data_IF_205935269470
#
_entry.id   IF_205935269470
#
_cell.length_a   1.000
_cell.length_b   1.000
_cell.length_c   1.000
_cell.angle_alpha   90.00
_cell.angle_beta   90.00
_cell.angle_gamma   90.00
#
_symmetry.space_group_name_H-M   'P 1'
#
loop_
_entity.id
_entity.type
_entity.pdbx_description
1 polymer ?
#
# COMPACT_ATOMS: atom_id res chain seq x y z
N UNK A 1 -26.47 18.14 5.39
CA UNK A 1 -25.20 17.81 6.02
C UNK A 1 -25.20 16.07 6.56
N UNK A 2 -25.02 15.29 5.08
CA UNK A 2 -24.70 13.76 6.00
C UNK A 2 -23.27 13.87 5.79
N UNK A 3 -22.21 13.71 7.07
CA UNK A 3 -21.37 13.46 7.23
C UNK A 3 -21.07 12.07 7.60
N UNK A 4 -20.99 11.67 6.12
CA UNK A 4 -20.36 10.11 6.22
C UNK A 4 -19.17 9.60 6.37
N UNK A 5 -18.91 8.97 7.82
CA UNK A 5 -17.81 9.07 8.66
C UNK A 5 -16.82 7.99 7.73
N UNK A 6 -15.81 8.45 7.09
CA UNK A 6 -15.05 7.57 5.83
C UNK A 6 -14.35 6.68 7.13
N UNK A 7 -14.42 5.79 6.80
CA UNK A 7 -13.65 4.51 7.84
C UNK A 7 -11.80 4.99 7.11
N UNK A 8 -11.09 5.52 8.45
CA UNK A 8 -9.88 5.87 8.30
C UNK A 8 -8.66 4.69 7.94
N UNK A 9 -9.14 3.24 7.32
CA UNK A 9 -8.75 2.53 7.35
C UNK A 9 -8.63 1.92 6.25
N UNK A 10 -7.90 0.84 5.60
CA UNK A 10 -7.98 0.16 4.44
C UNK A 10 -7.08 -0.79 4.63
N UNK A 11 -7.53 -1.94 3.94
CA UNK A 11 -6.61 -2.91 3.38
C UNK A 11 -5.39 -2.77 2.42
N UNK A 12 -4.06 -3.29 2.76
CA UNK A 12 -2.91 -2.86 2.42
C UNK A 12 -2.02 -4.51 2.73
N UNK A 13 -1.87 -5.13 1.50
CA UNK A 13 -0.81 -5.89 1.48
C UNK A 13 1.16 -5.24 2.21
N UNK A 14 1.43 -6.19 2.85
CA UNK A 14 2.14 -5.43 3.54
C UNK A 14 3.46 -6.73 3.87
N UNK A 15 4.72 -6.46 3.28
CA UNK A 15 5.82 -7.22 3.03
C UNK A 15 6.84 -6.78 4.09
N UNK A 16 6.73 -7.88 5.12
CA UNK A 16 7.88 -7.22 6.76
C UNK A 16 9.08 -8.71 5.84
N UNK A 17 10.14 -8.24 6.85
CA UNK A 17 11.63 -9.28 6.90
C UNK A 17 11.50 -9.46 8.22
N UNK A 18 11.95 -10.45 9.01
CA UNK A 18 12.24 -10.53 10.41
C UNK A 18 13.50 -11.72 10.02
N UNK A 19 14.44 -11.90 10.39
CA UNK A 19 16.27 -13.08 10.82
C UNK A 19 16.17 -13.33 9.21
N UNK A 20 16.01 -12.30 8.36
CA UNK A 20 15.91 -12.68 6.69
C UNK A 20 14.65 -13.53 6.13
N UNK A 21 14.07 -13.81 6.51
CA UNK A 21 12.54 -14.49 6.24
C UNK A 21 11.53 -13.43 6.12
N UNK A 22 11.40 -13.23 4.50
CA UNK A 22 9.98 -12.66 4.18
C UNK A 22 8.66 -12.91 4.13
N UNK A 23 7.90 -11.93 4.99
CA UNK A 23 6.47 -12.87 4.84
C UNK A 23 5.85 -11.16 4.54
N UNK A 24 4.37 -11.56 3.74
CA UNK A 24 3.76 -11.26 2.81
C UNK A 24 2.03 -11.48 4.01
N UNK A 25 1.76 -10.26 4.12
CA UNK A 25 -0.28 -10.70 4.37
C UNK A 25 -0.42 -9.35 4.19
N UNK A 26 -2.09 -9.45 4.17
CA UNK A 26 -3.04 -8.59 4.08
C UNK A 26 -3.54 -7.64 5.22
N UNK A 27 -3.20 -6.93 5.88
CA UNK A 27 -3.47 -5.87 6.70
C UNK A 27 -4.80 -5.14 6.47
N UNK A 28 -4.73 -4.59 7.44
CA UNK A 28 -5.83 -3.28 7.99
C UNK A 28 -4.75 -2.28 8.61
N UNK A 29 -4.34 -0.92 7.65
CA UNK A 29 -3.90 0.47 7.87
C UNK A 29 -4.82 1.05 7.90
N UNK A 30 -4.14 2.48 8.63
CA UNK A 30 -5.06 3.75 8.93
C UNK A 30 -3.97 4.60 8.04
N UNK A 31 -5.00 5.61 7.15
CA UNK A 31 -4.73 6.55 6.36
C UNK A 31 -3.30 7.95 7.36
N UNK A 32 -3.70 7.73 8.75
CA UNK A 32 -2.21 8.37 9.60
C UNK A 32 -0.91 7.39 9.16
N UNK A 33 -0.99 6.54 8.67
CA UNK A 33 0.41 5.65 8.09
C UNK A 33 0.81 6.06 7.03
N UNK A 34 -0.17 6.37 6.43
CA UNK A 34 0.21 7.10 4.74
C UNK A 34 1.78 8.49 4.89
N UNK A 35 2.50 8.03 3.99
CA UNK A 35 3.48 8.88 3.84
C UNK A 35 2.72 10.44 3.55
N UNK A 36 3.20 11.38 4.04
CA UNK A 36 2.92 12.59 3.36
C UNK A 36 3.06 12.92 2.04
N UNK A 37 1.56 13.33 1.79
CA UNK A 37 1.37 13.52 0.44
C UNK A 37 0.41 14.77 -0.20
N UNK A 38 0.26 15.47 -1.71
CA UNK A 38 -0.54 16.05 -2.13
C UNK A 38 -1.49 15.56 -2.14
N UNK A 39 -2.46 13.99 -2.51
CA UNK A 39 -3.24 13.56 -3.19
C UNK A 39 -3.28 12.11 -2.63
N UNK A 40 -4.48 11.91 -2.00
CA UNK A 40 -5.04 11.49 -1.63
C UNK A 40 -6.15 10.29 -2.49
N UNK A 41 -5.70 9.35 -2.90
CA UNK A 41 -6.47 8.52 -4.00
C UNK A 41 -6.85 6.58 -3.55
N UNK A 42 -8.40 6.99 -3.76
CA UNK A 42 -9.08 5.82 -3.38
C UNK A 42 -9.11 4.73 -4.53
N UNK A 43 -7.92 3.78 -4.45
CA UNK A 43 -7.62 2.61 -5.34
C UNK A 43 -8.82 1.69 -4.90
N UNK A 44 -9.09 1.56 -6.69
CA UNK A 44 -10.17 0.33 -7.22
C UNK A 44 -9.49 -0.89 -7.73
N UNK A 45 -8.66 -0.33 -8.34
CA UNK A 45 -7.69 -1.44 -9.21
C UNK A 45 -5.99 -1.33 -8.94
N UNK A 46 -5.73 -2.23 -9.21
CA UNK A 46 -4.02 -2.20 -9.86
C UNK A 46 -3.68 -3.17 -10.11
N UNK A 47 -2.80 -3.66 -11.34
CA UNK A 47 -1.75 -4.51 -11.84
C UNK A 47 -1.10 -5.34 -11.09
N UNK A 48 -1.00 -6.73 -11.24
CA UNK A 48 0.13 -7.21 -10.79
C UNK A 48 1.62 -7.56 -11.44
N UNK A 49 2.79 -6.89 -11.33
CA UNK A 49 4.24 -7.06 -12.08
C UNK A 49 4.96 -7.93 -11.30
N UNK A 50 5.78 -8.17 -12.24
CA UNK A 50 6.79 -9.58 -11.82
C UNK A 50 7.68 -8.92 -10.61
N UNK A 51 7.70 -7.56 -11.25
CA UNK A 51 8.75 -7.30 -9.30
C UNK A 51 8.33 -7.23 -8.13
N UNK A 52 6.48 -7.21 -8.25
CA UNK A 52 5.48 -7.47 -7.36
C UNK A 52 5.97 -8.74 -6.62
N UNK A 53 5.73 -9.64 -7.75
CA UNK A 53 6.01 -11.16 -7.05
C UNK A 53 7.77 -11.61 -6.34
N UNK A 54 8.66 -10.76 -7.06
CA UNK A 54 9.28 -10.78 -6.16
C UNK A 54 9.95 -9.89 -5.20
N UNK A 55 9.14 -9.21 -4.74
CA UNK A 55 9.28 -8.29 -3.71
C UNK A 55 8.42 -9.36 -2.68
N UNK A 56 7.73 -9.64 -2.90
CA UNK A 56 6.71 -10.87 -2.06
C UNK A 56 7.66 -11.84 -1.58
N UNK A 57 8.33 -12.44 -2.61
CA UNK A 57 8.92 -13.53 -2.15
C UNK A 57 10.58 -13.46 -1.62
N UNK A 58 10.48 -11.56 -1.15
CA UNK A 58 11.73 -11.07 -0.65
C UNK A 58 13.57 -11.95 -1.93
N UNK A 59 12.79 -12.07 -2.79
CA UNK A 59 13.97 -11.92 -3.90
C UNK A 59 14.46 -10.96 -4.80
N UNK A 60 15.49 -11.03 -5.26
CA UNK A 60 16.06 -9.86 -6.22
C UNK A 60 16.19 -8.66 -5.46
N UNK A 61 16.32 -8.21 -4.40
CA UNK A 61 16.59 -6.91 -3.40
C UNK A 61 15.57 -5.95 -4.30
N UNK A 62 14.28 -5.72 -4.61
CA UNK A 62 13.52 -4.85 -5.13
C UNK A 62 12.83 -4.16 -3.52
N UNK A 63 12.90 -4.76 -2.29
CA UNK A 63 12.46 -3.98 -1.46
C UNK A 63 13.71 -3.81 -0.94
N UNK A 64 13.68 -1.94 -0.24
CA UNK A 64 15.20 -1.67 0.40
C UNK A 64 14.50 -1.38 1.86
N UNK A 65 13.46 -1.24 2.19
CA UNK A 65 13.30 -0.48 3.47
C UNK A 65 11.50 -1.58 3.73
N UNK A 66 11.96 -2.37 5.01
CA UNK A 66 10.94 -2.86 5.53
C UNK A 66 10.06 -1.73 6.87
N UNK A 67 8.87 -2.16 7.15
CA UNK A 67 7.36 -2.94 6.04
C UNK A 67 7.39 -2.26 4.84
N UNK A 68 7.02 -2.80 4.02
CA UNK A 68 6.96 -2.22 2.39
C UNK A 68 5.66 -2.89 2.11
N UNK A 69 4.82 -1.87 1.26
CA UNK A 69 3.88 -2.17 0.94
C UNK A 69 3.97 -1.91 -1.08
N UNK A 70 3.84 -3.31 -1.90
CA UNK A 70 4.37 -3.26 -3.12
C UNK A 70 2.95 -2.68 -3.64
N UNK A 71 3.47 -2.61 -5.09
CA UNK A 71 2.54 -2.25 -6.31
C UNK A 71 3.18 -0.96 -7.01
N UNK A 72 3.23 -0.89 -8.71
CA UNK A 72 3.71 0.37 -8.84
C UNK A 72 2.40 1.23 -9.62
N UNK A 73 1.48 0.95 -9.61
CA UNK A 73 0.53 1.31 -10.90
C UNK A 73 -1.07 1.02 -10.48
N UNK A 74 -2.01 1.96 -10.64
CA UNK A 74 -3.12 1.70 -9.74
C UNK A 74 -4.06 3.06 -10.73
N UNK A 75 -5.78 2.33 -10.32
CA UNK A 75 -6.27 3.34 -11.25
C UNK A 75 -7.44 3.25 -9.66
N UNK A 76 -7.84 4.58 -9.90
CA UNK A 76 -8.74 4.92 -8.13
C UNK A 76 -9.33 6.67 -8.25
N UNK A 77 -9.73 6.90 -7.53
CA UNK A 77 -10.63 8.43 -7.57
C UNK A 77 -9.83 9.22 -6.45
N UNK A 78 -9.79 10.45 -7.34
CA UNK A 78 -9.47 10.99 -6.29
C UNK A 78 -10.17 11.39 -5.25
N UNK A 79 -9.45 11.37 -3.73
CA UNK A 79 -10.63 11.60 -2.34
C UNK A 79 -10.31 12.55 -1.93
N UNK A 80 -9.04 12.95 -2.15
CA UNK A 80 -8.81 14.74 -1.49
C UNK A 80 -7.63 14.86 -2.30
N UNK A 81 -7.38 16.43 -2.40
CA UNK A 81 -6.21 17.01 -3.35
C UNK A 81 -6.05 18.29 -2.22
N UNK A 82 -4.95 19.11 -2.15
CA UNK A 82 -4.17 20.03 -1.65
C UNK A 82 -4.40 21.16 -2.56
N UNK A 83 -4.59 20.94 -3.55
CA UNK A 83 -4.53 22.11 -4.56
C UNK A 83 -5.53 22.95 -5.19
#
# INVERSE_FOLDING_TARGET
MNGMVRSDRFKALVVTCENGDTRAEIRQLSEHQLPEGEVLVGITYSSLNYKDGLAVAGRGKIVARYPHVPGVDFAGKVLHSSS
#
